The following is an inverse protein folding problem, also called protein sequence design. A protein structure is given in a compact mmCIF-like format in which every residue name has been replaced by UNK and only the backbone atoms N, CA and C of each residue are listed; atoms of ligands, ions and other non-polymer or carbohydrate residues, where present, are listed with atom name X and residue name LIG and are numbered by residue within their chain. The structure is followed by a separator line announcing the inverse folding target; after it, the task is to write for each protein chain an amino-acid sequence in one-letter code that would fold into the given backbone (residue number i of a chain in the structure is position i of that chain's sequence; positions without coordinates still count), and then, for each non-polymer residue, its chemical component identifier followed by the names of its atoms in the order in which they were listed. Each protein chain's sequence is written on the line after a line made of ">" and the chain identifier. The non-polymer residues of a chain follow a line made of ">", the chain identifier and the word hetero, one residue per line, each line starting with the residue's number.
data_IF_327685964142
#
_entry.id   IF_327685964142
#
_cell.length_a   1.000
_cell.length_b   1.000
_cell.length_c   1.000
_cell.angle_alpha   90.00
_cell.angle_beta   90.00
_cell.angle_gamma   90.00
#
_symmetry.space_group_name_H-M   'P 1'
#
loop_
_entity.id
_entity.type
_entity.pdbx_description
1 polymer ?
#
# COMPACT_ATOMS: atom_id res chain seq x y z
N UNK A 1 6.85 -9.64 13.64
CA UNK A 1 7.10 -8.47 14.30
C UNK A 1 6.89 -7.34 13.81
N UNK A 2 6.20 -6.26 14.21
CA UNK A 2 4.95 -5.07 13.22
C UNK A 2 6.09 -3.84 12.59
N UNK A 3 5.72 -3.43 12.26
CA UNK A 3 6.29 -1.96 11.51
C UNK A 3 5.73 -0.48 13.40
N UNK A 4 6.33 -0.35 13.71
CA UNK A 4 6.12 0.65 14.84
C UNK A 4 6.88 1.96 14.24
N UNK A 5 5.82 3.35 14.77
CA UNK A 5 5.95 4.61 14.25
C UNK A 5 5.87 5.13 15.97
N UNK A 6 6.88 5.82 16.48
CA UNK A 6 7.28 6.41 17.88
C UNK A 6 7.59 8.00 17.49
N UNK A 7 6.39 8.65 18.02
CA UNK A 7 6.26 10.28 18.38
C UNK A 7 7.29 10.72 16.96
N UNK A 8 5.99 10.37 15.92
CA UNK A 8 6.61 10.50 14.33
C UNK A 8 6.14 12.21 14.03
N UNK A 9 6.92 13.29 13.70
CA UNK A 9 6.82 13.98 13.19
C UNK A 9 7.43 14.55 11.32
N UNK A 10 6.38 15.06 10.45
CA UNK A 10 6.78 14.61 9.18
C UNK A 10 6.10 15.83 8.42
N UNK A 11 7.24 16.64 7.51
CA UNK A 11 6.77 17.90 6.98
C UNK A 11 7.62 18.26 5.78
N UNK A 12 6.81 18.98 5.12
CA UNK A 12 7.71 19.36 3.70
C UNK A 12 8.16 20.62 3.94
N UNK A 13 9.55 21.28 3.78
CA UNK A 13 10.36 22.50 4.03
C UNK A 13 10.06 22.67 5.69
N UNK A 14 9.56 23.78 5.86
CA UNK A 14 9.41 24.11 7.41
C UNK A 14 8.07 23.41 7.66
N UNK A 15 7.04 23.56 7.10
CA UNK A 15 5.73 22.80 7.42
C UNK A 15 6.01 21.64 7.51
N UNK A 16 5.50 21.60 9.53
CA UNK A 16 4.83 20.05 9.41
C UNK A 16 3.91 19.80 9.15
N UNK A 17 3.46 18.38 8.74
CA UNK A 17 1.76 18.48 8.61
C UNK A 17 1.52 17.30 9.26
N UNK A 18 2.69 15.83 9.84
CA UNK A 18 2.22 15.34 11.16
C UNK A 18 2.57 15.39 12.20
N UNK A 19 2.48 15.36 13.33
CA UNK A 19 2.85 16.06 14.70
C UNK A 19 2.60 14.93 15.92
N UNK A 20 3.63 14.32 16.39
CA UNK A 20 3.59 13.22 17.50
C UNK A 20 3.10 11.65 17.39
N UNK A 21 3.09 11.29 16.08
CA UNK A 21 2.12 10.18 15.44
C UNK A 21 2.42 8.87 16.05
N UNK A 22 2.03 8.32 16.85
CA UNK A 22 2.46 6.75 17.36
C UNK A 22 1.26 5.92 16.93
N UNK A 23 1.80 4.65 15.89
CA UNK A 23 0.77 4.10 15.48
C UNK A 23 1.84 2.40 15.64
N UNK A 24 1.48 1.47 15.89
CA UNK A 24 1.51 0.30 15.31
C UNK A 24 0.93 -0.52 14.47
N UNK A 25 1.64 -0.96 13.09
CA UNK A 25 0.92 -1.99 12.23
C UNK A 25 1.15 -3.35 12.34
N UNK A 26 -0.23 -4.27 12.84
CA UNK A 26 0.06 -5.33 12.80
C UNK A 26 0.31 -6.49 11.56
N UNK A 27 1.24 -7.42 12.40
CA UNK A 27 1.88 -8.26 11.26
C UNK A 27 0.82 -9.03 10.43
N UNK A 28 1.21 -9.45 9.29
CA UNK A 28 0.25 -10.62 8.72
C UNK A 28 -1.09 -9.92 8.79
N UNK A 29 -1.48 -8.94 8.52
CA UNK A 29 -3.18 -8.57 8.26
C UNK A 29 -2.88 -7.40 7.34
N UNK A 30 -4.07 -7.61 6.27
CA UNK A 30 -4.50 -6.40 5.26
C UNK A 30 -4.97 -5.13 6.36
N UNK A 31 -4.11 -3.73 5.79
CA UNK A 31 -4.19 -3.00 6.76
C UNK A 31 -4.64 -1.75 6.09
N UNK A 32 -6.01 -1.26 6.44
CA UNK A 32 -5.82 0.25 5.44
C UNK A 32 -5.99 1.36 6.29
N UNK A 33 -4.84 2.56 5.52
CA UNK A 33 -5.00 3.65 6.11
C UNK A 33 -6.47 4.76 5.72
N UNK A 34 -7.50 4.78 5.86
CA UNK A 34 -8.41 5.88 6.01
C UNK A 34 -8.98 7.08 6.54
N UNK A 35 -9.21 8.05 5.68
CA UNK A 35 -9.77 9.71 6.17
C UNK A 35 -9.69 10.49 5.30
N UNK A 36 -10.06 11.63 5.33
CA UNK A 36 -10.34 12.40 4.16
C UNK A 36 -9.35 12.73 3.69
N UNK A 37 -9.48 13.70 2.45
CA UNK A 37 -8.45 14.12 1.75
C UNK A 37 -7.66 15.19 2.51
N UNK A 38 -6.05 14.90 2.07
CA UNK A 38 -5.01 15.86 2.79
C UNK A 38 -5.13 15.25 4.09
N UNK A 39 -5.49 14.30 4.93
CA UNK A 39 -5.13 13.87 6.18
C UNK A 39 -3.75 13.21 6.46
N UNK A 40 -2.52 13.25 5.64
CA UNK A 40 -1.65 12.90 5.54
C UNK A 40 -1.52 11.40 5.50
N UNK A 41 -2.51 10.50 4.91
CA UNK A 41 -2.01 8.85 4.82
C UNK A 41 -1.21 9.02 4.32
N UNK A 42 -0.79 9.21 2.65
CA UNK A 42 0.37 8.87 1.59
C UNK A 42 1.48 9.67 2.12
N UNK A 43 1.25 10.35 3.19
CA UNK A 43 2.42 11.27 4.14
C UNK A 43 3.43 10.25 4.80
N UNK A 44 2.22 9.76 5.64
CA UNK A 44 2.44 8.51 6.46
C UNK A 44 3.18 7.57 5.59
N UNK A 45 2.88 6.84 4.52
CA UNK A 45 3.14 5.69 3.74
C UNK A 45 4.81 5.79 3.29
N UNK A 46 5.03 7.69 2.81
CA UNK A 46 6.13 7.67 2.46
C UNK A 46 7.34 7.62 3.21
N UNK A 47 6.88 8.32 4.58
CA UNK A 47 7.39 7.75 5.61
C UNK A 47 8.19 6.09 5.76
N UNK A 48 7.35 5.77 6.29
CA UNK A 48 7.08 3.77 5.91
C UNK A 48 8.59 3.71 5.12
N UNK A 49 8.25 4.28 3.78
CA UNK A 49 9.29 3.84 2.29
C UNK A 49 10.23 4.11 2.52
N UNK A 50 10.59 5.21 3.40
CA UNK A 50 11.52 6.18 3.25
C UNK A 50 12.17 6.99 2.31
N UNK A 51 10.85 7.43 1.72
CA UNK A 51 10.65 8.61 0.90
C UNK A 51 11.01 9.90 1.54
N UNK A 52 10.24 10.01 2.70
CA UNK A 52 10.19 11.13 3.45
C UNK A 52 10.87 10.79 5.01
N UNK A 53 11.91 11.17 5.07
CA UNK A 53 13.09 11.41 6.00
C UNK A 53 12.11 11.98 7.69
N UNK A 54 11.55 11.32 8.68
CA UNK A 54 11.47 12.16 9.85
C UNK A 54 11.81 13.29 9.90
N UNK A 55 11.20 14.65 10.69
CA UNK A 55 11.83 15.73 11.26
C UNK A 55 12.32 15.22 12.73
N UNK A 56 11.03 14.47 12.99
CA UNK A 56 11.37 13.90 14.41
C UNK A 56 11.08 12.51 14.64
N UNK A 57 11.08 11.86 16.40
CA UNK A 57 10.82 10.94 16.13
C UNK A 57 11.28 9.61 15.03
N UNK A 58 10.77 8.45 15.50
CA UNK A 58 11.90 6.75 14.56
C UNK A 58 10.20 6.02 14.06
N UNK A 59 11.00 5.09 12.98
CA UNK A 59 10.02 4.25 12.43
C UNK A 59 11.13 3.00 12.22
N UNK A 60 10.66 1.73 13.07
CA UNK A 60 10.85 0.73 13.57
C UNK A 60 10.60 -0.18 12.40
N UNK A 61 11.26 -1.14 11.94
CA UNK A 61 10.90 -2.82 11.18
C UNK A 61 11.15 -3.68 11.83
N UNK A 62 10.95 -4.77 12.85
CA UNK A 62 11.51 -5.89 13.47
C UNK A 62 12.48 -5.43 14.50
N UNK A 63 12.25 -4.06 14.79
CA UNK A 63 12.74 -3.69 15.91
C UNK A 63 14.30 -3.30 16.26
N UNK A 64 14.23 -2.89 14.39
CA UNK A 64 15.46 -1.82 13.74
C UNK A 64 15.33 -0.82 13.53
N UNK A 65 15.61 0.34 13.56
CA UNK A 65 15.52 1.76 13.13
C UNK A 65 15.62 1.61 11.35
N UNK A 66 14.34 1.44 10.58
CA UNK A 66 14.52 1.54 9.38
C UNK A 66 15.61 2.04 8.48
N UNK A 67 15.82 3.75 9.04
CA UNK A 67 16.80 4.23 8.41
C UNK A 67 18.73 3.82 9.06
N UNK A 68 18.82 2.60 10.14
CA UNK A 68 19.69 2.42 10.00
C UNK A 68 20.18 1.09 8.96
N UNK A 69 18.98 0.31 8.23
CA UNK A 69 19.69 -0.38 7.40
C UNK A 69 20.11 0.20 5.82
N UNK A 70 21.02 -0.87 5.66
CA UNK A 70 21.72 -0.62 3.91
C UNK A 70 19.99 -0.11 3.35
N UNK A 71 20.32 0.58 2.03
CA UNK A 71 19.15 1.27 0.79
C UNK A 71 18.29 -0.61 0.31
N UNK A 72 20.00 -1.30 0.08
CA UNK A 72 19.30 -2.35 -0.43
C UNK A 72 18.61 -3.75 0.45
N UNK A 73 19.40 -3.64 1.75
CA UNK A 73 18.56 -4.37 2.96
C UNK A 73 17.05 -4.11 2.95
N UNK A 74 16.97 -3.02 3.15
CA UNK A 74 15.39 -2.21 3.21
C UNK A 74 14.69 -2.83 1.68
N UNK A 75 15.06 -2.25 0.97
CA UNK A 75 14.44 -2.85 -0.17
C UNK A 75 14.05 -4.40 -0.71
N UNK A 76 14.99 -5.14 0.16
CA UNK A 76 14.28 -6.74 0.21
C UNK A 76 13.11 -6.72 1.60
N UNK A 77 13.32 -6.08 2.09
CA UNK A 77 12.14 -6.26 2.91
C UNK A 77 10.79 -5.73 2.98
N UNK A 78 10.87 -4.33 2.11
CA UNK A 78 9.70 -4.00 2.03
C UNK A 78 9.38 -3.27 -0.16
N UNK A 79 7.93 -3.44 -0.42
CA UNK A 79 7.78 -3.26 -1.86
C UNK A 79 6.94 -2.04 -1.61
N UNK A 80 7.21 -1.38 -2.48
CA UNK A 80 6.15 0.10 -2.73
C UNK A 80 5.30 0.50 -3.72
N UNK A 81 4.04 0.52 -4.27
CA UNK A 81 3.20 1.12 -4.86
C UNK A 81 3.01 2.72 -4.65
N UNK A 82 3.81 3.57 -5.54
CA UNK A 82 3.05 5.13 -4.77
C UNK A 82 1.58 5.20 -5.93
N UNK A 83 0.68 6.12 -5.59
CA UNK A 83 -0.02 6.47 -6.33
C UNK A 83 0.56 7.38 -7.70
N UNK A 84 1.35 8.14 -8.17
CA UNK A 84 1.66 8.64 -9.07
C UNK A 84 3.18 7.92 -9.43
N UNK A 85 3.28 7.07 -10.87
CA UNK A 85 4.35 6.37 -11.36
C UNK A 85 4.91 7.48 -12.36
N UNK A 86 6.35 7.92 -12.38
CA UNK A 86 7.02 8.35 -13.40
C UNK A 86 7.14 7.02 -14.17
N UNK A 87 6.81 7.20 -15.48
CA UNK A 87 6.89 6.17 -16.50
C UNK A 87 8.50 6.13 -17.50
N UNK A 88 9.43 5.67 -17.20
CA UNK A 88 10.73 5.63 -17.80
C UNK A 88 10.30 5.62 -19.71
N UNK A 89 11.12 6.91 -20.36
CA UNK A 89 11.24 6.69 -21.55
C UNK A 89 11.68 5.34 -22.28
N UNK A 90 11.12 4.51 -23.40
CA UNK A 90 12.06 3.70 -24.13
C UNK A 90 11.92 2.38 -23.30
N UNK A 91 11.38 2.47 -22.12
CA UNK A 91 11.02 0.64 -21.49
C UNK A 91 10.27 -0.09 -21.77
N UNK A 92 10.57 -1.27 -21.87
CA UNK A 92 9.29 -2.55 -22.22
C UNK A 92 8.47 -2.73 -21.22
N UNK A 93 7.07 -3.53 -21.20
CA UNK A 93 6.57 -3.76 -20.05
C UNK A 93 7.53 -4.66 -18.90
N UNK A 94 8.08 -6.12 -19.71
CA UNK A 94 8.89 -6.76 -18.97
C UNK A 94 9.82 -6.45 -18.37
N UNK A 95 10.66 -5.00 -18.78
CA UNK A 95 12.02 -4.63 -18.19
C UNK A 95 11.85 -4.11 -16.77
N UNK A 96 10.45 -3.26 -17.24
CA UNK A 96 9.89 -2.61 -15.74
C UNK A 96 9.43 -3.39 -14.35
N UNK A 97 8.67 -4.43 -15.20
CA UNK A 97 8.46 -5.50 -13.87
C UNK A 97 10.04 -6.34 -13.43
N UNK A 98 10.60 -6.46 -14.33
CA UNK A 98 11.70 -7.16 -14.17
C UNK A 98 12.55 -5.91 -12.70
N UNK A 99 12.84 -4.81 -12.89
CA UNK A 99 13.16 -4.07 -12.36
C UNK A 99 12.68 -4.02 -10.40
N UNK A 100 11.46 -4.80 -10.17
CA UNK A 100 11.35 -4.86 -9.41
C UNK A 100 12.03 -5.79 -8.20
N UNK A 101 12.78 -7.02 -8.56
CA UNK A 101 14.58 -7.61 -8.24
C UNK A 101 15.33 -7.03 -8.91
N UNK A 102 15.54 -5.60 -8.82
CA UNK A 102 16.73 -4.98 -8.56
C UNK A 102 17.88 -5.10 -7.13
N UNK A 103 17.02 -4.75 -6.15
CA UNK A 103 17.23 -5.16 -4.76
C UNK A 103 18.03 -6.87 -4.58
N UNK A 104 17.80 -7.92 -5.53
CA UNK A 104 18.31 -8.73 -5.25
C UNK A 104 19.09 -9.35 -6.42
N UNK A 105 19.57 -8.44 -7.39
CA UNK A 105 20.46 -8.52 -8.33
C UNK A 105 22.34 -8.96 -8.12
N UNK A 106 22.97 -9.91 -8.10
CA UNK A 106 24.42 -10.07 -8.20
C UNK A 106 24.99 -8.82 -8.33
N UNK A 107 26.68 -9.49 -8.56
CA UNK A 107 27.39 -7.98 -8.66
C UNK A 107 27.51 -7.73 -9.96
N UNK A 108 27.21 -8.92 -11.14
CA UNK A 108 27.09 -8.79 -12.71
C UNK A 108 25.40 -8.14 -12.87
N UNK A 109 24.54 -7.62 -12.29
CA UNK A 109 23.29 -6.87 -12.56
C UNK A 109 22.80 -8.20 -13.04
N UNK A 110 22.80 -9.16 -12.99
CA UNK A 110 22.05 -10.43 -13.69
C UNK A 110 20.70 -11.12 -12.84
N UNK A 111 19.55 -11.30 -13.77
CA UNK A 111 18.59 -11.90 -12.96
C UNK A 111 19.41 -13.41 -12.82
N UNK A 112 18.67 -14.13 -11.61
CA UNK A 112 18.51 -15.38 -11.51
C UNK A 112 17.04 -16.03 -11.77
N UNK A 113 17.44 -17.40 -12.39
CA UNK A 113 16.12 -18.34 -12.63
C UNK A 113 15.37 -17.95 -11.80
N UNK A 114 14.97 -17.88 -10.10
CA UNK A 114 14.15 -17.72 -9.29
C UNK A 114 13.60 -15.76 -9.60
N UNK A 115 13.96 -15.29 -10.25
CA UNK A 115 13.90 -13.65 -10.26
C UNK A 115 13.26 -13.84 -11.69
N UNK A 116 13.57 -14.61 -12.41
CA UNK A 116 12.47 -14.59 -13.80
C UNK A 116 11.44 -15.58 -13.59
N UNK A 117 11.68 -16.58 -12.87
CA UNK A 117 10.11 -17.17 -12.61
C UNK A 117 9.02 -15.52 -11.65
N UNK A 118 9.65 -15.11 -10.91
CA UNK A 118 8.92 -14.15 -10.00
C UNK A 118 8.16 -13.34 -11.01
N UNK A 119 9.18 -12.32 -11.76
CA UNK A 119 8.28 -11.55 -12.97
C UNK A 119 7.68 -12.75 -13.67
N UNK A 120 7.69 -13.70 -14.55
CA UNK A 120 6.70 -13.83 -14.73
C UNK A 120 5.51 -14.32 -14.24
N UNK A 121 5.63 -14.75 -12.80
CA UNK A 121 4.54 -15.36 -11.91
C UNK A 121 3.83 -13.65 -11.52
N UNK A 122 4.36 -12.80 -11.52
CA UNK A 122 3.76 -11.30 -11.03
C UNK A 122 3.07 -10.84 -12.50
N UNK A 123 3.65 -10.61 -14.00
CA UNK A 123 2.76 -10.67 -14.91
C UNK A 123 1.85 -11.37 -15.08
N UNK A 124 1.65 -13.02 -14.33
CA UNK A 124 0.53 -13.61 -14.93
C UNK A 124 -0.35 -13.63 -14.14
N UNK A 125 -0.02 -12.33 -12.26
CA UNK A 125 -1.39 -12.59 -11.58
C UNK A 125 -1.96 -11.08 -11.91
N UNK A 126 -1.35 -9.82 -12.64
CA UNK A 126 -1.65 -8.69 -12.99
C UNK A 126 -2.08 -8.86 -14.10
N UNK A 127 -2.61 -10.01 -15.10
CA UNK A 127 -2.70 -10.19 -16.59
C UNK A 127 -2.05 -9.35 -17.91
N UNK A 128 -0.66 -8.58 -17.28
CA UNK A 128 0.33 -7.97 -18.30
C UNK A 128 0.99 -9.05 -19.24
N UNK A 129 1.20 -10.01 -19.16
CA UNK A 129 2.06 -10.89 -19.96
C UNK A 129 1.84 -10.70 -21.35
N UNK A 130 0.37 -10.87 -22.17
CA UNK A 130 0.44 -9.63 -23.64
C UNK A 130 0.98 -8.69 -23.47
N UNK A 131 1.58 -7.94 -23.11
CA UNK A 131 1.79 -6.64 -22.56
C UNK A 131 3.12 -6.81 -22.92
N UNK A 132 3.89 -7.48 -22.43
CA UNK A 132 5.27 -7.67 -22.24
C UNK A 132 6.34 -6.94 -23.15
N UNK A 133 5.87 -6.93 -24.19
CA UNK A 133 7.13 -6.43 -25.38
C UNK A 133 6.63 -4.79 -25.52
N UNK A 134 5.40 -4.34 -25.03
CA UNK A 134 4.99 -3.14 -25.57
C UNK A 134 5.65 -1.91 -24.50
N UNK A 135 5.81 -0.89 -24.92
CA UNK A 135 6.51 0.43 -24.28
C UNK A 135 5.51 0.71 -23.41
N UNK A 136 5.61 0.85 -22.16
CA UNK A 136 5.02 1.00 -20.97
C UNK A 136 4.26 2.45 -21.33
N UNK A 137 4.75 3.96 -22.04
CA UNK A 137 4.06 4.88 -22.74
C UNK A 137 3.56 4.68 -23.07
N UNK A 138 3.32 3.67 -24.31
CA UNK A 138 2.41 3.19 -25.37
C UNK A 138 0.77 2.82 -24.05
N UNK A 139 0.70 2.67 -23.05
CA UNK A 139 -0.28 1.62 -22.00
C UNK A 139 -1.12 2.59 -21.92
N UNK A 140 -2.40 2.59 -21.68
CA UNK A 140 -3.37 2.89 -20.84
C UNK A 140 -3.00 3.01 -19.83
N UNK A 141 -3.67 4.15 -18.80
CA UNK A 141 -3.36 4.78 -16.92
C UNK A 141 -3.66 3.26 -16.53
N UNK A 142 -4.96 2.08 -16.82
CA UNK A 142 -5.01 1.40 -16.21
C UNK A 142 -4.08 -0.34 -16.38
N UNK A 143 -3.50 0.21 -17.40
CA UNK A 143 -2.14 -0.78 -17.97
C UNK A 143 -1.61 -0.81 -16.93
N UNK A 144 -0.84 0.65 -17.50
CA UNK A 144 0.22 1.40 -16.55
C UNK A 144 -0.01 0.48 -15.37
N UNK A 145 -0.89 1.20 -14.30
CA UNK A 145 -1.41 0.71 -12.66
C UNK A 145 -1.15 -0.51 -12.85
N UNK A 146 -1.27 -1.68 -13.52
CA UNK A 146 -0.97 -3.27 -13.77
C UNK A 146 -0.17 -3.59 -13.55
N UNK A 147 0.97 -2.84 -14.74
CA UNK A 147 2.44 -2.96 -14.78
C UNK A 147 3.19 -2.95 -13.74
N UNK A 148 3.17 -1.42 -12.95
CA UNK A 148 3.93 -1.33 -12.03
C UNK A 148 3.22 -1.85 -10.86
N UNK A 149 2.13 -2.19 -10.65
CA UNK A 149 1.65 -3.47 -9.61
C UNK A 149 2.03 -5.05 -10.00
N UNK A 150 2.50 -5.24 -10.73
CA UNK A 150 3.03 -6.53 -10.99
C UNK A 150 4.81 -6.45 -10.48
N UNK A 151 5.41 -4.83 -11.19
CA UNK A 151 6.66 -5.09 -10.30
C UNK A 151 6.75 -4.86 -9.21
N UNK A 152 5.76 -4.28 -8.34
CA UNK A 152 5.47 -4.34 -7.26
C UNK A 152 5.68 -5.55 -6.63
N UNK A 153 4.96 -6.26 -7.20
CA UNK A 153 4.37 -8.04 -6.73
C UNK A 153 6.07 -8.61 -6.89
N UNK A 154 6.86 -8.76 -8.10
CA UNK A 154 7.98 -9.29 -8.54
C UNK A 154 8.98 -8.84 -7.41
N UNK A 155 8.97 -7.86 -6.73
CA UNK A 155 9.89 -7.39 -5.73
C UNK A 155 9.78 -8.92 -4.83
N UNK A 156 8.52 -9.35 -4.68
CA UNK A 156 8.68 -10.35 -3.46
C UNK A 156 8.63 -10.23 -1.72
N UNK A 157 8.43 -8.69 -1.37
CA UNK A 157 8.77 -8.47 -0.11
C UNK A 157 7.82 -8.70 1.00
N UNK A 158 8.01 -8.91 2.32
CA UNK A 158 7.57 -9.16 3.27
C UNK A 158 6.06 -8.04 3.53
N UNK A 159 6.98 -7.53 3.36
CA UNK A 159 5.59 -5.77 3.62
C UNK A 159 5.54 -4.75 2.08
N UNK A 160 4.39 -5.08 1.92
CA UNK A 160 3.83 -4.40 0.64
C UNK A 160 3.16 -2.86 1.22
N UNK A 161 3.54 -1.92 0.65
CA UNK A 161 2.54 -0.07 0.81
C UNK A 161 1.97 -0.18 -0.32
N UNK A 162 0.36 -0.54 -0.71
CA UNK A 162 0.36 0.31 -1.67
C UNK A 162 -0.72 1.78 -1.23
N UNK A 163 -0.21 2.55 -2.31
CA UNK A 163 -0.25 3.99 -1.79
C UNK A 163 -1.67 4.69 -2.89
N UNK A 164 -3.15 4.47 -2.56
CA UNK A 164 -4.31 4.13 -3.95
C UNK A 164 -4.34 3.37 -5.05
N UNK A 165 -3.90 2.13 -4.43
CA UNK A 165 -3.74 1.04 -6.02
C UNK A 165 -5.08 1.08 -6.91
N UNK A 166 -6.15 1.57 -6.08
CA UNK A 166 -7.27 0.95 -7.18
C UNK A 166 -8.12 2.41 -8.15
N UNK A 167 -7.10 3.60 -7.73
CA UNK A 167 -7.22 4.81 -8.96
C UNK A 167 -7.29 4.22 -10.26
N UNK A 168 -8.00 4.56 -11.12
CA UNK A 168 -7.80 4.10 -12.44
C UNK A 168 -8.77 2.91 -12.71
N UNK A 169 -8.35 1.83 -12.08
CA UNK A 169 -9.22 0.58 -12.09
C UNK A 169 -10.71 0.80 -12.09
N UNK A 170 -11.13 0.04 -13.12
CA UNK A 170 -13.03 -0.31 -13.27
C UNK A 170 -13.13 -1.20 -12.03
N UNK A 171 -14.30 -1.35 -11.31
CA UNK A 171 -14.99 -2.65 -10.55
C UNK A 171 -14.37 -3.39 -10.66
N UNK A 172 -14.41 -4.61 -11.48
CA UNK A 172 -13.92 -5.75 -11.55
C UNK A 172 -12.17 -5.48 -11.43
N UNK A 173 -11.41 -4.92 -11.83
CA UNK A 173 -10.18 -4.98 -11.16
C UNK A 173 -10.05 -4.32 -10.34
N UNK A 174 -10.48 -3.85 -9.42
CA UNK A 174 -10.67 -3.41 -8.10
C UNK A 174 -10.49 -4.77 -7.53
N UNK A 175 -11.61 -4.98 -7.60
CA UNK A 175 -12.08 -6.44 -6.77
C UNK A 175 -10.77 -7.59 -7.04
N UNK A 176 -10.46 -7.61 -8.15
CA UNK A 176 -9.09 -8.46 -8.54
C UNK A 176 -8.21 -8.34 -7.14
N UNK A 177 -7.80 -6.71 -7.38
CA UNK A 177 -6.41 -6.43 -6.87
C UNK A 177 -7.21 -6.89 -5.16
N UNK A 178 -8.20 -6.62 -4.88
CA UNK A 178 -8.38 -6.47 -3.14
C UNK A 178 -8.04 -7.94 -2.87
N UNK A 179 -8.75 -8.77 -3.96
CA UNK A 179 -8.66 -10.45 -3.91
C UNK A 179 -7.13 -10.49 -3.62
N UNK A 180 -6.11 -9.98 -4.62
CA UNK A 180 -4.38 -10.16 -4.46
C UNK A 180 -4.30 -9.74 -3.20
N UNK A 181 -4.61 -8.69 -2.75
CA UNK A 181 -4.01 -7.99 -1.08
C UNK A 181 -4.24 -9.30 -0.01
N UNK A 182 -6.04 -9.69 -0.49
CA UNK A 182 -6.24 -10.89 0.71
C UNK A 182 -4.96 -12.16 0.68
N UNK A 183 -4.92 -12.56 -0.68
CA UNK A 183 -3.58 -13.67 -0.94
C UNK A 183 -2.37 -13.40 -0.56
N UNK A 184 -1.64 -12.23 -0.58
CA UNK A 184 -0.50 -11.73 -0.18
C UNK A 184 -0.80 -11.81 1.08
N UNK A 185 -1.67 -12.09 2.50
CA UNK A 185 -1.44 -11.67 3.39
C UNK A 185 -1.82 -13.24 3.90
N UNK A 186 -2.37 -14.10 3.32
CA UNK A 186 -2.85 -15.63 3.56
C UNK A 186 -1.24 -16.09 3.60
N UNK A 187 -0.32 -15.55 2.30
CA UNK A 187 1.04 -15.92 2.45
C UNK A 187 1.98 -15.45 3.41
N UNK A 188 1.60 -15.04 4.20
CA UNK A 188 2.16 -14.47 5.11
C UNK A 188 2.60 -12.98 5.05
N UNK A 189 2.22 -12.38 4.17
CA UNK A 189 3.04 -10.83 3.69
C UNK A 189 1.89 -10.05 4.62
N UNK A 190 2.46 -9.19 5.07
CA UNK A 190 1.71 -7.52 5.53
C UNK A 190 1.71 -6.67 4.43
N UNK A 191 0.30 -6.03 4.71
CA UNK A 191 -0.26 -5.02 3.39
C UNK A 191 -0.65 -4.16 3.64
N UNK A 192 -0.32 -2.93 3.63
CA UNK A 192 -0.89 -1.43 4.22
C UNK A 192 -1.34 -0.76 3.19
N UNK A 193 -2.44 -0.46 3.14
CA UNK A 193 -2.83 0.26 1.44
C UNK A 193 -3.74 1.78 2.25
N UNK A 194 -3.35 2.56 1.29
CA UNK A 194 -4.27 3.95 1.55
C UNK A 194 -5.47 3.47 0.47
N UNK A 195 -6.92 3.55 0.98
CA UNK A 195 -8.36 3.22 0.33
C UNK A 195 -8.91 4.13 0.67
N UNK A 196 -9.42 4.80 -0.31
CA UNK A 196 -10.90 5.62 -0.39
C UNK A 196 -12.34 5.28 -0.08
N UNK A 197 -12.73 3.90 -1.11
CA UNK A 197 -13.74 3.28 -0.18
C UNK A 197 -13.93 2.72 0.83
N UNK A 198 -14.88 3.05 2.08
CA UNK A 198 -14.81 2.48 3.65
C UNK A 198 -15.44 1.39 3.20
N UNK A 199 -16.48 0.90 2.28
CA UNK A 199 -16.87 -0.47 2.47
C UNK A 199 -16.12 -1.41 1.74
N UNK A 200 -15.05 -1.48 1.05
CA UNK A 200 -14.11 -1.97 0.09
C UNK A 200 -12.98 -2.15 1.58
N UNK A 201 -12.80 -1.13 1.90
CA UNK A 201 -11.74 -0.95 3.26
C UNK A 201 -12.45 -2.06 4.62
N UNK A 202 -13.69 -1.86 4.28
CA UNK A 202 -14.29 -2.84 5.72
C UNK A 202 -14.17 -4.08 5.55
N UNK A 203 -14.97 -4.59 3.91
CA UNK A 203 -14.84 -5.71 3.85
C UNK A 203 -13.68 -7.01 3.24
N UNK A 204 -11.95 -6.32 2.75
CA UNK A 204 -11.24 -6.93 2.16
C UNK A 204 -10.56 -6.57 3.57
N UNK A 205 -10.20 -5.44 4.23
CA UNK A 205 -9.00 -5.40 5.28
C UNK A 205 -9.03 -6.15 6.50
N UNK A 206 -8.15 -6.57 7.58
CA UNK A 206 -8.22 -6.89 8.63
C UNK A 206 -8.38 -6.03 9.95
N UNK A 207 -7.48 -4.87 9.53
CA UNK A 207 -7.66 -3.40 10.20
C UNK A 207 -7.59 -2.47 9.54
N UNK A 208 -8.38 -1.25 10.48
CA UNK A 208 -8.31 -0.34 9.81
C UNK A 208 -7.41 0.71 10.84
N UNK A 209 -7.33 1.97 10.12
CA UNK A 209 -6.57 3.40 10.47
C UNK A 209 -7.12 4.63 10.17
N UNK A 210 -8.11 4.94 11.05
CA UNK A 210 -8.70 6.18 10.81
C UNK A 210 -7.72 7.31 10.90
N UNK A 211 -7.46 8.44 10.18
CA UNK A 211 -6.73 9.32 10.23
C UNK A 211 -7.56 10.51 10.00
N UNK A 212 -7.43 11.59 10.93
CA UNK A 212 -7.93 12.95 10.41
C UNK A 212 -6.80 13.95 10.79
N UNK A 213 -6.46 15.07 10.16
CA UNK A 213 -5.29 15.94 10.18
C UNK A 213 -3.89 15.98 10.61
N UNK A 214 -3.62 14.82 10.37
CA UNK A 214 -2.26 14.08 10.58
C UNK A 214 -2.33 13.26 11.96
N UNK A 215 -3.71 12.74 12.60
CA UNK A 215 -3.55 12.48 14.07
C UNK A 215 -4.43 11.24 13.34
N UNK A 216 -4.15 10.01 14.28
CA UNK A 216 -4.99 9.06 14.41
C UNK A 216 -6.35 8.81 15.17
N UNK A 217 -7.35 8.77 14.56
CA UNK A 217 -8.52 9.17 15.45
C UNK A 217 -9.27 7.89 16.30
N UNK A 218 -8.57 6.63 15.06
CA UNK A 218 -9.70 5.19 15.72
C UNK A 218 -8.75 3.98 15.33
N UNK A 219 -8.34 3.16 15.39
CA UNK A 219 -7.89 1.58 14.71
C UNK A 219 -7.74 1.07 15.57
N UNK A 220 -8.30 -0.80 14.47
CA UNK A 220 -8.83 -1.99 14.93
C UNK A 220 -9.67 -2.85 14.02
N UNK A 221 -10.07 -3.68 14.01
CA UNK A 221 -10.85 -4.67 13.66
C UNK A 221 -12.14 -3.31 12.50
N UNK A 222 -12.80 -3.87 11.08
CA UNK A 222 -13.49 -2.70 11.27
C UNK A 222 -14.86 -2.77 11.83
N UNK A 223 -15.75 -3.72 12.90
CA UNK A 223 -16.37 -3.89 13.40
C UNK A 223 -16.08 -2.88 15.02
N UNK A 224 -15.03 -3.00 15.22
CA UNK A 224 -14.56 -1.88 16.71
C UNK A 224 -14.31 -0.50 16.04
N UNK A 225 -14.51 -0.22 14.89
CA UNK A 225 -13.67 1.13 13.84
C UNK A 225 -15.30 1.72 13.28
N UNK A 226 -15.45 1.09 12.48
CA UNK A 226 -17.00 1.32 11.86
C UNK A 226 -18.17 1.68 12.42
N UNK A 227 -17.95 3.13 12.97
CA UNK A 227 -19.38 3.55 14.08
C UNK A 227 -20.11 4.64 12.90
N UNK A 228 -21.15 5.00 13.32
CA UNK A 228 -22.11 6.49 12.37
C UNK A 228 -21.39 7.67 13.32
N UNK A 229 -21.36 7.50 14.39
CA UNK A 229 -20.58 8.64 15.27
C UNK A 229 -19.28 8.86 14.79
N UNK A 230 -18.23 7.71 14.48
CA UNK A 230 -16.82 8.49 13.84
C UNK A 230 -17.05 8.18 11.82
N UNK A 231 -18.05 7.98 11.72
CA UNK A 231 -18.20 8.33 10.05
C UNK A 231 -18.71 9.76 10.38
N UNK A 232 -19.38 10.90 11.24
CA UNK A 232 -20.01 11.64 11.39
C UNK A 232 -18.83 12.76 11.63
N UNK A 233 -17.91 12.25 12.75
CA UNK A 233 -16.93 12.87 13.10
C UNK A 233 -15.99 13.52 11.86
N UNK A 234 -15.13 11.93 11.50
CA UNK A 234 -14.23 12.34 10.80
C UNK A 234 -14.42 12.75 9.06
N UNK A 235 -15.54 12.02 8.66
CA UNK A 235 -15.87 12.36 7.42
C UNK A 235 -16.62 13.03 6.99
N UNK A 236 -18.04 13.66 7.63
CA UNK A 236 -19.00 14.57 7.77
C UNK A 236 -20.28 13.56 6.94
N UNK A 237 -20.03 12.24 7.46
CA UNK A 237 -21.03 11.53 6.61
C UNK A 237 -22.19 10.96 7.40
N UNK A 238 -23.53 11.20 7.35
CA UNK A 238 -24.51 11.04 8.12
C UNK A 238 -25.03 9.33 7.58
N UNK A 239 -25.35 8.41 7.59
CA UNK A 239 -25.18 7.28 7.70
C UNK A 239 -25.64 5.77 8.74
N UNK A 240 -26.43 4.76 8.01
CA UNK A 240 -26.88 3.80 8.76
C UNK A 240 -25.84 2.56 8.23
N UNK A 241 -25.17 1.92 9.34
CA UNK A 241 -24.69 1.02 9.57
C UNK A 241 -25.56 0.10 9.41
N UNK A 242 -25.14 -1.07 8.30
CA UNK A 242 -25.75 -2.23 7.94
C UNK A 242 -24.64 -3.44 8.08
N UNK A 243 -24.56 -4.98 7.86
CA UNK A 243 -24.03 -5.83 7.57
C UNK A 243 -24.00 -6.24 6.09
N UNK A 244 -22.78 -6.34 5.61
CA UNK A 244 -22.26 -6.84 4.34
C UNK A 244 -22.87 -8.41 4.08
N UNK A 245 -23.68 -8.39 3.33
CA UNK A 245 -24.76 -10.04 3.29
C UNK A 245 -23.54 -11.04 2.83
N UNK A 246 -22.27 -10.52 2.39
CA UNK A 246 -21.47 -11.68 2.25
C UNK A 246 -20.35 -11.60 2.64
N UNK A 247 -19.57 -10.65 3.03
CA UNK A 247 -18.59 -10.71 4.23
C UNK A 247 -18.84 -10.62 5.96
N UNK A 248 -20.23 -10.57 6.02
CA UNK A 248 -20.47 -10.31 7.74
C UNK A 248 -19.99 -8.66 8.03
N UNK A 249 -19.08 -8.16 7.41
CA UNK A 249 -18.52 -7.02 7.93
C UNK A 249 -19.60 -5.71 7.76
N UNK A 250 -19.03 -4.40 8.80
CA UNK A 250 -19.74 -3.71 8.84
C UNK A 250 -19.73 -3.19 7.07
N UNK A 251 -21.00 -2.12 6.79
CA UNK A 251 -21.49 -1.58 5.75
C UNK A 251 -21.95 -0.57 5.67
N UNK A 252 -21.64 0.61 5.64
CA UNK A 252 -22.52 1.87 5.39
C UNK A 252 -23.43 2.22 4.33
N UNK A 253 -24.31 2.82 4.39
CA UNK A 253 -25.39 3.19 3.52
C UNK A 253 -25.67 5.08 4.09
N UNK A 254 -25.85 5.36 2.69
CA UNK A 254 -25.62 7.50 3.40
C UNK A 254 -27.15 7.46 2.99
N UNK A 255 -27.75 8.29 4.14
CA UNK A 255 -29.13 9.06 4.56
C UNK A 255 -29.43 9.74 4.35
#
# INVERSE_FOLDING_TARGET
>A
MSIEINNLSLGYQDKLVVKNLSLKFPKNKVIALIGPNGCCKSTTLKAVARLLKPKQGSITHKGKDIWQKSPKEYAQELAFLPQQHLVPEGIKVQELIAYGRSPYLNLWGKLSQKDEELVTWAMAQTQTAELAEQLVSDLSGGQQQRVFLAMTLAQDAELVLLDEPTTYLDLNRQAELMGMMRQMQQNGKTVITVLHDLNQACRYCDHLIVMKKGAVMAQGTPDEVMTEELLKDVFDLDVIIHRDPISNTPMFILK
#
